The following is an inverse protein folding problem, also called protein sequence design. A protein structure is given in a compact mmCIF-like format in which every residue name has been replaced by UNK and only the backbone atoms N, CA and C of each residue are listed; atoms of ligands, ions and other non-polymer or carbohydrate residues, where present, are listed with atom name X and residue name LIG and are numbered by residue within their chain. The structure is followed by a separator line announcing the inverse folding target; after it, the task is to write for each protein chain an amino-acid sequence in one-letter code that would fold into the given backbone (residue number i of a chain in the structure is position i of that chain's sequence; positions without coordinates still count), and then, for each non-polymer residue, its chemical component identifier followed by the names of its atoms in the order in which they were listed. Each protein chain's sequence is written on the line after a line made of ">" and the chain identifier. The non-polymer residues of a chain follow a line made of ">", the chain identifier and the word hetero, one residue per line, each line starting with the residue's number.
data_IF_532095414376
#
_entry.id   IF_532095414376
#
_cell.length_a   1.000
_cell.length_b   1.000
_cell.length_c   1.000
_cell.angle_alpha   90.00
_cell.angle_beta   90.00
_cell.angle_gamma   90.00
#
_symmetry.space_group_name_H-M   'P 1'
#
loop_
_entity.id
_entity.type
_entity.pdbx_description
1 polymer ?
#
# COMPACT_ATOMS: atom_id res chain seq x y z
N UNK A 1 -62.31 30.35 15.22
CA UNK A 1 -61.25 30.49 16.22
C UNK A 1 -60.52 29.36 15.97
N UNK A 2 -61.30 27.99 16.31
CA UNK A 2 -60.86 26.30 17.09
C UNK A 2 -59.94 25.98 15.29
N UNK A 3 -60.62 26.17 14.28
CA UNK A 3 -59.84 25.89 12.77
C UNK A 3 -58.22 26.29 12.90
N UNK A 4 -57.81 27.65 13.10
CA UNK A 4 -57.20 28.96 12.91
C UNK A 4 -55.97 27.66 14.19
N UNK A 5 -56.33 27.69 14.97
CA UNK A 5 -55.13 26.82 15.88
C UNK A 5 -55.08 26.06 15.68
N UNK A 6 -55.98 24.72 14.98
CA UNK A 6 -55.79 23.68 14.35
C UNK A 6 -54.07 23.48 13.26
N UNK A 7 -54.71 24.67 12.15
CA UNK A 7 -53.71 24.78 11.06
C UNK A 7 -52.12 25.28 11.68
N UNK A 8 -52.40 26.17 12.84
CA UNK A 8 -50.92 26.50 14.03
C UNK A 8 -50.33 25.32 14.09
N UNK A 9 -50.56 24.31 14.70
CA UNK A 9 -49.71 23.30 15.41
C UNK A 9 -50.10 22.13 15.04
N UNK A 10 -50.25 22.55 13.52
CA UNK A 10 -49.85 21.04 12.14
C UNK A 10 -48.76 21.77 11.77
N UNK A 11 -48.55 22.86 11.77
CA UNK A 11 -47.09 23.67 11.02
C UNK A 11 -46.03 24.15 11.91
N UNK A 12 -46.20 24.05 13.25
CA UNK A 12 -44.82 23.43 14.42
C UNK A 12 -44.78 22.41 14.21
N UNK A 13 -45.81 20.96 14.32
CA UNK A 13 -45.44 19.65 14.09
C UNK A 13 -44.47 19.48 12.72
N UNK A 14 -44.88 20.33 11.99
CA UNK A 14 -43.79 19.70 10.74
C UNK A 14 -42.44 20.37 10.71
N UNK A 15 -42.17 21.22 11.44
CA UNK A 15 -40.82 22.17 11.34
C UNK A 15 -39.72 21.45 12.41
N UNK A 16 -40.72 20.18 13.24
CA UNK A 16 -39.56 19.44 14.39
C UNK A 16 -39.37 18.33 14.13
N UNK A 17 -39.08 17.82 12.42
CA UNK A 17 -38.55 16.76 11.77
C UNK A 17 -37.06 17.05 11.94
N UNK A 18 -36.22 16.19 12.49
CA UNK A 18 -35.46 15.96 12.71
C UNK A 18 -34.78 15.18 11.86
N UNK A 19 -33.59 15.74 10.78
CA UNK A 19 -32.97 15.52 9.46
C UNK A 19 -32.13 14.69 10.21
N UNK A 20 -32.05 13.50 10.09
CA UNK A 20 -31.15 11.77 10.39
C UNK A 20 -30.15 12.45 9.34
N UNK A 21 -29.33 13.24 9.15
CA UNK A 21 -28.02 13.00 8.67
C UNK A 21 -27.14 11.82 9.02
N UNK A 22 -27.32 10.65 8.45
CA UNK A 22 -26.22 9.71 8.09
C UNK A 22 -24.89 10.18 7.84
N UNK A 23 -24.03 10.25 9.21
CA UNK A 23 -22.88 10.89 8.67
C UNK A 23 -22.55 9.91 8.52
N UNK A 24 -21.85 10.30 6.67
CA UNK A 24 -20.97 9.21 5.94
C UNK A 24 -19.60 8.76 6.85
N UNK A 25 -20.14 7.76 7.39
CA UNK A 25 -18.43 7.05 7.91
C UNK A 25 -17.53 6.36 7.07
N UNK A 26 -17.44 6.94 5.93
CA UNK A 26 -16.65 6.07 4.83
C UNK A 26 -15.66 7.13 4.53
N UNK A 27 -15.25 8.70 4.83
CA UNK A 27 -14.51 9.77 4.57
C UNK A 27 -13.31 9.48 4.93
N UNK A 28 -12.45 7.98 4.70
CA UNK A 28 -11.48 7.97 4.17
C UNK A 28 -11.06 8.24 3.29
N UNK A 29 -9.99 9.28 3.16
CA UNK A 29 -9.36 9.57 1.49
C UNK A 29 -8.46 8.15 0.79
N UNK A 30 -9.36 8.03 -0.40
CA UNK A 30 -8.45 6.99 -1.26
C UNK A 30 -7.64 8.21 -1.32
N UNK A 31 -6.31 7.76 -0.78
CA UNK A 31 -5.18 8.82 -1.19
C UNK A 31 -4.63 8.07 -2.86
N UNK A 32 -5.26 9.05 -3.55
CA UNK A 32 -4.35 8.45 -4.96
C UNK A 32 -2.54 8.80 -4.76
N UNK A 33 -2.28 7.20 -4.92
CA UNK A 33 -0.73 7.13 -4.91
C UNK A 33 -0.17 7.99 -6.10
N UNK A 34 0.04 9.08 -5.95
CA UNK A 34 0.98 9.53 -7.31
C UNK A 34 2.25 9.42 -6.73
N UNK A 35 3.77 9.68 -7.72
CA UNK A 35 5.05 9.23 -7.16
C UNK A 35 5.39 10.14 -8.16
N UNK A 36 6.53 11.01 -7.57
CA UNK A 36 7.56 11.72 -8.22
C UNK A 36 8.55 11.53 -8.86
N UNK A 37 8.96 10.34 -8.30
CA UNK A 37 10.21 9.05 -9.06
C UNK A 37 9.62 8.03 -9.20
N UNK A 38 9.73 7.73 -10.59
CA UNK A 38 8.85 6.84 -11.67
C UNK A 38 6.99 6.63 -11.36
N UNK A 39 6.72 7.65 -11.76
CA UNK A 39 5.18 7.70 -11.79
C UNK A 39 4.61 6.21 -12.48
N UNK A 40 4.90 5.34 -13.20
CA UNK A 40 4.68 4.15 -14.10
C UNK A 40 4.83 3.35 -13.17
N UNK A 41 5.52 3.34 -11.77
CA UNK A 41 6.11 1.97 -11.21
C UNK A 41 4.99 1.23 -10.71
N UNK A 42 5.16 0.10 -10.87
CA UNK A 42 4.25 -0.76 -10.62
C UNK A 42 3.56 -0.88 -9.47
N UNK A 43 1.65 -0.79 -9.66
CA UNK A 43 1.03 -0.84 -8.44
C UNK A 43 1.26 -2.15 -7.73
N UNK A 44 1.04 -2.32 -6.82
CA UNK A 44 1.31 -3.42 -5.80
C UNK A 44 0.07 -4.70 -6.14
N UNK A 45 0.77 -6.07 -6.35
CA UNK A 45 -0.41 -7.04 -6.53
C UNK A 45 -1.63 -6.91 -6.07
N UNK A 46 -3.14 -6.71 -6.37
CA UNK A 46 -4.53 -7.31 -5.52
C UNK A 46 -4.29 -7.92 -4.74
N UNK A 47 -3.97 -9.20 -4.51
CA UNK A 47 -3.55 -10.24 -3.60
C UNK A 47 -2.95 -9.95 -2.34
N UNK A 48 -2.15 -9.55 -2.75
CA UNK A 48 -1.45 -8.22 -1.28
C UNK A 48 -2.05 -7.33 -0.49
N UNK A 49 -2.98 -6.58 -1.98
CA UNK A 49 -3.89 -5.63 -0.79
C UNK A 49 -4.69 -6.40 0.10
N UNK A 50 -5.41 -7.47 -0.34
CA UNK A 50 -6.30 -8.04 0.31
C UNK A 50 -5.80 -8.99 1.61
N UNK A 51 -4.53 -8.95 1.67
CA UNK A 51 -4.07 -9.97 2.39
C UNK A 51 -5.08 -9.24 4.05
N UNK A 52 -5.23 -10.62 4.72
CA UNK A 52 -6.22 -10.39 6.20
C UNK A 52 -5.20 -9.62 7.23
N UNK A 53 -5.56 -8.65 7.69
CA UNK A 53 -4.81 -7.94 9.01
C UNK A 53 -3.94 -9.18 9.92
N UNK A 54 -4.46 -10.05 10.05
CA UNK A 54 -3.64 -10.44 10.97
C UNK A 54 -2.50 -11.78 10.13
N UNK A 55 -2.60 -11.60 8.96
CA UNK A 55 -1.53 -12.28 8.02
C UNK A 55 -0.92 -11.14 7.16
N UNK A 56 -1.02 -10.17 7.52
CA UNK A 56 0.43 -8.92 7.16
C UNK A 56 1.85 -9.00 6.95
N UNK A 57 1.85 -10.16 7.53
CA UNK A 57 3.95 -10.40 7.28
C UNK A 57 4.02 -11.25 5.91
N UNK A 58 2.97 -12.02 5.40
CA UNK A 58 3.12 -12.55 3.98
C UNK A 58 3.16 -10.97 3.41
N UNK A 59 2.36 -10.14 2.84
CA UNK A 59 2.50 -8.96 2.91
C UNK A 59 3.89 -8.10 2.72
N UNK A 60 4.55 -8.38 4.00
CA UNK A 60 5.76 -7.46 4.47
C UNK A 60 6.63 -8.05 3.75
N UNK A 61 7.19 -9.57 3.89
CA UNK A 61 7.74 -10.20 3.68
C UNK A 61 8.30 -10.74 1.59
N UNK A 62 6.83 -10.39 1.17
CA UNK A 62 7.37 -9.88 -0.55
C UNK A 62 7.60 -8.64 -1.03
N UNK A 63 6.87 -7.60 -0.18
CA UNK A 63 7.89 -6.33 -0.30
C UNK A 63 9.10 -6.15 0.38
N UNK A 64 9.61 -6.84 1.08
CA UNK A 64 11.05 -7.11 1.51
C UNK A 64 11.93 -7.70 0.19
N UNK A 65 11.09 -9.09 -0.23
CA UNK A 65 11.72 -9.38 -0.92
C UNK A 65 12.34 -8.63 -2.41
N UNK A 66 10.76 -8.01 -2.94
CA UNK A 66 10.92 -7.05 -4.37
C UNK A 66 11.85 -6.21 -3.65
N UNK A 67 12.00 -5.32 -2.83
CA UNK A 67 12.96 -4.30 -2.03
C UNK A 67 14.43 -4.72 -2.11
N UNK A 68 14.62 -5.97 -1.80
CA UNK A 68 16.19 -6.38 -1.72
C UNK A 68 16.49 -6.62 -3.40
N UNK A 69 15.60 -7.30 -3.85
CA UNK A 69 15.87 -7.71 -4.81
C UNK A 69 16.30 -6.50 -5.84
N UNK A 70 15.53 -5.75 -5.85
CA UNK A 70 15.60 -4.53 -6.90
C UNK A 70 16.71 -3.51 -6.27
N UNK A 71 17.44 -3.30 -5.35
CA UNK A 71 18.34 -2.75 -5.16
C UNK A 71 19.77 -3.30 -5.00
N UNK A 72 19.52 -4.53 -5.11
CA UNK A 72 20.94 -5.58 -5.64
C UNK A 72 21.00 -5.55 -6.80
N UNK A 73 19.48 -5.76 -8.11
CA UNK A 73 19.57 -5.26 -8.89
C UNK A 73 20.48 -4.05 -10.00
N UNK A 74 20.03 -3.05 -9.29
CA UNK A 74 20.58 -1.97 -9.56
C UNK A 74 21.94 -1.71 -9.25
N UNK A 75 22.65 -2.29 -8.04
CA UNK A 75 23.64 -1.99 -8.25
C UNK A 75 24.85 -3.51 -8.98
N UNK A 76 23.96 -4.21 -9.27
CA UNK A 76 24.60 -5.23 -10.22
C UNK A 76 25.03 -5.09 -11.56
N UNK A 77 23.52 -4.23 -12.00
CA UNK A 77 24.11 -4.03 -13.88
C UNK A 77 24.45 -2.37 -13.67
N UNK A 78 24.38 -1.30 -12.60
CA UNK A 78 24.81 -0.44 -12.59
C UNK A 78 23.75 1.02 -13.40
N UNK A 79 22.68 0.58 -13.13
CA UNK A 79 22.05 0.94 -13.63
C UNK A 79 20.35 1.29 -12.93
N UNK A 80 19.97 2.40 -13.16
CA UNK A 80 18.75 2.90 -12.03
C UNK A 80 17.48 3.28 -12.94
N UNK A 81 17.09 3.23 -14.41
CA UNK A 81 16.44 3.49 -14.81
C UNK A 81 15.17 2.79 -14.38
N UNK A 82 13.61 3.12 -14.66
CA UNK A 82 12.25 3.19 -13.81
C UNK A 82 12.39 1.65 -14.12
N UNK A 83 12.41 0.84 -15.32
CA UNK A 83 12.27 -0.50 -15.05
C UNK A 83 13.23 -1.37 -14.32
N UNK A 84 14.37 -0.86 -14.14
CA UNK A 84 15.98 -1.93 -13.29
C UNK A 84 15.11 -1.34 -12.07
N UNK A 85 14.57 0.25 -11.23
CA UNK A 85 14.50 0.57 -9.83
C UNK A 85 13.29 0.11 -9.23
N UNK A 86 12.43 -0.30 -10.27
CA UNK A 86 10.84 -0.58 -10.05
C UNK A 86 10.23 -1.59 -11.26
N UNK A 87 10.70 -2.86 -11.11
CA UNK A 87 10.62 -3.93 -11.84
C UNK A 87 9.06 -4.62 -11.60
N UNK A 88 8.77 -5.42 -12.52
CA UNK A 88 7.47 -6.07 -11.96
C UNK A 88 7.44 -6.89 -10.81
N UNK A 89 6.59 -7.15 -10.09
CA UNK A 89 6.36 -7.56 -8.77
C UNK A 89 6.14 -8.96 -9.13
N UNK A 90 6.46 -10.01 -10.43
CA UNK A 90 6.52 -11.48 -10.50
C UNK A 90 8.02 -12.07 -9.92
N UNK A 91 8.76 -11.47 -9.93
CA UNK A 91 9.94 -12.20 -9.48
C UNK A 91 9.80 -12.37 -7.74
N UNK A 92 9.45 -11.34 -6.73
CA UNK A 92 9.27 -11.34 -5.83
C UNK A 92 8.03 -12.14 -5.36
N UNK A 93 6.92 -12.24 -6.21
CA UNK A 93 5.80 -12.98 -5.47
C UNK A 93 6.35 -14.69 -5.86
N UNK A 94 7.06 -14.75 -7.21
CA UNK A 94 7.42 -16.20 -6.81
C UNK A 94 8.12 -16.79 -6.12
N UNK A 95 9.43 -15.90 -5.82
CA UNK A 95 10.28 -16.46 -4.49
C UNK A 95 9.44 -16.41 -2.99
N UNK A 96 8.24 -16.11 -3.11
CA UNK A 96 7.68 -16.03 -1.77
C UNK A 96 6.04 -17.25 -2.04
N UNK A 97 5.91 -17.80 -3.26
CA UNK A 97 5.11 -18.40 -3.40
C UNK A 97 5.52 -20.01 -3.70
N UNK A 98 6.50 -20.26 -3.81
CA UNK A 98 8.12 -20.98 -3.71
C UNK A 98 8.75 -20.98 -2.80
N UNK A 99 8.89 -20.28 -1.77
CA UNK A 99 9.58 -21.07 -0.64
C UNK A 99 9.02 -20.55 0.50
N UNK A 100 7.79 -19.60 0.01
CA UNK A 100 7.77 -19.04 1.96
C UNK A 100 6.05 -19.47 1.97
N UNK A 101 5.29 -19.69 0.83
CA UNK A 101 3.97 -19.67 1.10
C UNK A 101 3.19 -20.58 2.01
N UNK A 102 4.08 -21.54 2.50
CA UNK A 102 3.31 -23.04 3.32
C UNK A 102 4.31 -22.64 4.66
N UNK A 103 4.73 -21.44 4.94
CA UNK A 103 6.18 -21.40 6.22
C UNK A 103 4.88 -20.55 7.48
N UNK A 104 5.37 -21.11 8.83
CA UNK A 104 5.13 -20.95 9.56
C UNK A 104 4.92 -18.67 9.90
N UNK A 105 4.51 -18.25 10.70
CA UNK A 105 4.71 -17.29 10.78
C UNK A 105 5.71 -16.60 10.86
N UNK A 106 6.92 -17.36 12.20
CA UNK A 106 8.21 -17.06 12.56
C UNK A 106 9.01 -17.05 11.46
N UNK A 107 9.12 -17.97 10.82
CA UNK A 107 10.43 -17.97 9.43
C UNK A 107 10.04 -17.09 8.29
N UNK A 108 8.52 -17.11 8.22
CA UNK A 108 8.60 -15.65 7.12
C UNK A 108 8.96 -14.01 7.98
N UNK A 109 9.01 -14.24 9.20
CA UNK A 109 9.43 -13.20 9.92
C UNK A 109 11.32 -12.91 10.09
N UNK A 110 11.74 -14.09 10.25
CA UNK A 110 13.28 -14.53 9.68
C UNK A 110 13.29 -14.18 8.45
N UNK A 111 13.00 -14.65 7.40
CA UNK A 111 12.98 -14.11 6.16
C UNK A 111 12.89 -13.02 5.70
N UNK A 112 12.08 -12.17 6.37
CA UNK A 112 11.67 -10.99 6.09
C UNK A 112 13.34 -9.76 7.09
N UNK A 113 13.52 -10.32 7.79
CA UNK A 113 15.05 -9.62 8.18
C UNK A 113 16.06 -9.94 7.39
N UNK A 114 16.24 -10.96 7.24
CA UNK A 114 17.33 -11.79 6.06
C UNK A 114 17.14 -10.42 4.88
N UNK A 115 16.19 -10.24 3.70
CA UNK A 115 16.15 -9.58 2.91
C UNK A 115 15.93 -8.11 3.36
N UNK A 116 15.95 -7.78 4.18
CA UNK A 116 15.75 -6.33 5.01
C UNK A 116 17.32 -5.99 4.80
N UNK A 117 18.24 -7.11 5.52
CA UNK A 117 19.55 -6.66 5.76
C UNK A 117 20.01 -6.64 4.70
N UNK A 118 20.64 -7.45 3.33
CA UNK A 118 20.04 -7.69 1.85
C UNK A 118 20.53 -6.08 1.04
N UNK A 119 18.72 -5.98 1.45
CA UNK A 119 18.15 -4.48 0.88
C UNK A 119 19.06 -2.94 1.49
N UNK A 120 19.27 -3.26 2.73
CA UNK A 120 20.12 -2.78 3.53
C UNK A 120 21.96 -2.72 3.02
N UNK A 121 22.02 -3.40 3.07
CA UNK A 121 23.81 -3.91 2.07
C UNK A 121 23.82 -3.10 0.72
N UNK A 122 23.21 -3.23 0.13
CA UNK A 122 22.82 -2.68 -1.14
C UNK A 122 22.53 -1.48 -1.38
N UNK A 123 21.50 -0.52 0.00
CA UNK A 123 21.10 0.71 -0.53
C UNK A 123 22.17 1.94 -0.63
N UNK A 124 23.63 1.48 -0.51
CA UNK A 124 24.87 2.85 -0.50
C UNK A 124 24.74 2.97 -1.24
N UNK A 125 25.38 1.47 -2.55
CA UNK A 125 25.47 1.45 -3.96
C UNK A 125 24.40 1.95 -4.29
N UNK A 126 23.48 1.02 -4.40
CA UNK A 126 22.50 1.54 -4.77
C UNK A 126 21.72 3.31 -5.04
N UNK A 127 22.09 4.24 -3.82
CA UNK A 127 21.76 5.50 -3.36
C UNK A 127 22.53 5.94 -4.96
N UNK A 128 23.79 6.22 -4.95
CA UNK A 128 25.07 6.43 -5.19
C UNK A 128 24.62 6.24 -7.02
N UNK A 129 23.98 4.79 -7.32
CA UNK A 129 23.42 4.93 -9.00
C UNK A 129 22.35 5.69 -8.90
N UNK A 130 21.45 5.39 -8.24
CA UNK A 130 20.12 6.04 -8.79
C UNK A 130 20.04 8.20 -8.05
N UNK A 131 20.92 7.93 -7.85
CA UNK A 131 20.81 9.96 -7.61
C UNK A 131 21.46 10.24 -8.49
N UNK A 132 22.96 10.23 -9.68
CA UNK A 132 23.27 10.24 -10.38
C UNK A 132 22.09 9.67 -11.39
N UNK A 133 21.52 9.19 -11.70
CA UNK A 133 20.41 8.78 -12.85
C UNK A 133 18.76 9.78 -12.94
N UNK A 134 18.93 10.22 -11.41
CA UNK A 134 17.55 11.70 -11.27
C UNK A 134 16.91 10.80 -10.23
N UNK A 135 16.85 9.14 -10.28
CA UNK A 135 15.47 7.85 -10.06
C UNK A 135 15.98 7.84 -8.89
N UNK A 136 15.85 8.28 -7.67
CA UNK A 136 16.04 7.81 -6.50
C UNK A 136 14.99 7.47 -5.25
#
# INVERSE_FOLDING_TARGET
>A
MRRARCLALAALALSLTPTLAVAERNLVPTLERSFDVCPDRPAEPIWMQEIPLRQAYQRVLVQDIYRAQNLERVVEIGNCDCATRFPSWDAAEAMFRESYASDERWEMLEASDGYNRRANAARTAAKAICEAAGNW
#
